data_IF_794236256314
#
_entry.id   IF_794236256314
#
_cell.length_a   1.000
_cell.length_b   1.000
_cell.length_c   1.000
_cell.angle_alpha   90.00
_cell.angle_beta   90.00
_cell.angle_gamma   90.00
#
_symmetry.space_group_name_H-M   'P 1'
#
loop_
_entity.id
_entity.type
_entity.pdbx_description
1 polymer ?
#
# COMPACT_ATOMS: atom_id res chain seq x y z
N UNK A 1 15.52 -5.58 8.38
CA UNK A 1 14.93 -6.18 8.74
C UNK A 1 14.08 -5.13 8.53
N UNK A 2 13.24 -5.62 7.96
CA UNK A 2 11.52 -4.73 7.50
C UNK A 2 10.89 -4.82 8.80
N UNK A 3 10.42 -3.48 9.37
CA UNK A 3 9.21 -3.35 10.17
C UNK A 3 8.08 -3.58 9.80
N UNK A 4 7.24 -4.46 10.20
CA UNK A 4 5.88 -4.95 9.55
C UNK A 4 4.41 -3.38 9.76
N UNK A 5 5.13 -2.66 10.47
CA UNK A 5 4.29 -1.11 10.68
C UNK A 5 4.55 -0.44 9.83
N UNK A 6 5.62 -0.48 9.03
CA UNK A 6 5.92 0.41 8.11
C UNK A 6 5.63 0.40 6.78
N UNK A 7 4.87 -1.12 6.54
CA UNK A 7 4.32 -1.40 5.56
C UNK A 7 2.85 -2.03 5.28
N UNK A 8 2.51 -1.78 4.05
CA UNK A 8 0.96 -2.43 3.71
C UNK A 8 0.99 -3.32 2.45
N UNK A 9 0.39 -4.34 2.80
CA UNK A 9 0.70 -5.12 1.73
C UNK A 9 -0.70 -6.17 1.50
N UNK A 10 -1.24 -5.65 -0.23
CA UNK A 10 -2.41 -6.04 -0.32
C UNK A 10 -2.14 -7.70 -1.42
N UNK A 11 -2.83 -8.38 -0.66
CA UNK A 11 -2.60 -10.02 -0.80
C UNK A 11 -4.33 -10.78 -1.24
N UNK A 12 -3.91 -11.07 -2.24
CA UNK A 12 -5.46 -11.39 -2.66
C UNK A 12 -5.00 -13.56 -2.74
N UNK A 13 -3.97 -13.71 -2.28
CA UNK A 13 -3.45 -15.21 -2.35
C UNK A 13 -5.01 -15.88 -1.61
N UNK A 14 -6.12 -15.51 -1.47
CA UNK A 14 -7.49 -16.31 -1.45
C UNK A 14 -8.15 -16.31 -1.97
N UNK A 15 -7.45 -15.89 -3.52
CA UNK A 15 -8.25 -16.08 -4.59
C UNK A 15 -8.01 -16.97 -5.41
N UNK A 16 -7.06 -17.93 -5.04
CA UNK A 16 -6.70 -19.40 -5.79
C UNK A 16 -8.10 -20.11 -6.49
N UNK A 17 -8.85 -19.89 -6.59
CA UNK A 17 -10.22 -20.22 -6.92
C UNK A 17 -10.61 -19.53 -8.05
N UNK A 18 -9.58 -18.44 -8.83
CA UNK A 18 -9.86 -17.80 -9.88
C UNK A 18 -9.37 -18.40 -10.97
N UNK A 19 -10.24 -18.36 -12.28
CA UNK A 19 -9.64 -18.98 -13.31
C UNK A 19 -8.44 -18.10 -14.18
N UNK A 20 -8.19 -18.82 -14.94
CA UNK A 20 -6.94 -18.63 -15.62
C UNK A 20 -6.81 -17.24 -16.88
N UNK A 21 -8.02 -16.77 -16.50
CA UNK A 21 -8.51 -15.49 -17.98
C UNK A 21 -8.43 -14.05 -16.69
N UNK A 22 -9.17 -14.79 -15.52
CA UNK A 22 -9.30 -13.84 -14.32
C UNK A 22 -8.01 -13.23 -13.76
N UNK A 23 -6.96 -14.25 -13.88
CA UNK A 23 -5.75 -13.61 -13.30
C UNK A 23 -5.08 -12.18 -13.55
N UNK A 24 -4.74 -12.31 -14.56
CA UNK A 24 -4.24 -10.97 -15.72
C UNK A 24 -5.14 -10.19 -15.23
N UNK A 25 -6.34 -10.12 -14.81
CA UNK A 25 -7.57 -8.80 -14.76
C UNK A 25 -7.15 -8.49 -13.45
N UNK A 26 -7.10 -9.62 -12.63
CA UNK A 26 -6.40 -9.42 -10.96
C UNK A 26 -5.51 -8.51 -10.91
N UNK A 27 -4.38 -9.10 -11.54
CA UNK A 27 -3.13 -8.64 -11.48
C UNK A 27 -3.07 -7.28 -11.85
N UNK A 28 -3.76 -6.48 -12.59
CA UNK A 28 -3.51 -5.27 -13.16
C UNK A 28 -4.58 -4.27 -12.05
N UNK A 29 -5.30 -5.02 -11.44
CA UNK A 29 -6.34 -4.25 -10.29
C UNK A 29 -5.32 -4.09 -9.23
N UNK A 30 -4.48 -4.61 -9.10
CA UNK A 30 -4.04 -4.73 -7.90
C UNK A 30 -2.61 -4.00 -7.74
N UNK A 31 -2.26 -3.60 -9.22
CA UNK A 31 -0.98 -3.15 -9.71
C UNK A 31 -1.63 -2.01 -9.49
N UNK A 32 -3.12 -1.64 -10.40
CA UNK A 32 -3.20 -0.42 -9.92
C UNK A 32 -3.65 -0.04 -8.87
N UNK A 33 -4.41 -0.41 -8.24
CA UNK A 33 -4.88 0.52 -6.92
C UNK A 33 -3.65 -0.10 -5.71
N UNK A 34 -2.29 -0.95 -5.81
CA UNK A 34 -1.16 -0.43 -5.14
C UNK A 34 -0.30 1.00 -5.86
N UNK A 35 -0.51 1.25 -6.69
CA UNK A 35 0.22 2.18 -6.89
C UNK A 35 -0.59 3.92 -6.41
N UNK A 36 -1.85 3.44 -6.46
CA UNK A 36 -2.62 4.21 -6.05
C UNK A 36 -2.69 4.63 -4.42
N UNK A 37 -2.23 3.37 -3.88
CA UNK A 37 -2.12 3.57 -2.60
C UNK A 37 -1.01 4.59 -2.32
N UNK A 38 0.38 3.74 -2.83
CA UNK A 38 1.19 4.38 -2.63
C UNK A 38 1.65 5.85 -2.89
N UNK A 39 1.05 6.10 -3.84
CA UNK A 39 0.55 7.50 -4.21
C UNK A 39 0.26 8.49 -3.27
N UNK A 40 -1.30 7.98 -2.42
CA UNK A 40 -1.76 8.47 -1.62
C UNK A 40 -0.96 8.66 -0.43
N UNK A 41 0.13 7.70 -0.02
CA UNK A 41 0.58 7.73 1.36
C UNK A 41 2.33 8.64 0.88
N UNK A 42 2.56 8.37 -0.20
CA UNK A 42 3.86 9.11 -0.43
C UNK A 42 3.29 11.09 -0.31
N UNK A 43 2.05 11.39 -0.57
CA UNK A 43 0.72 12.63 -0.32
C UNK A 43 1.21 12.76 1.10
N UNK A 44 0.43 12.06 1.84
CA UNK A 44 -0.25 12.37 3.13
C UNK A 44 1.26 12.59 4.05
N UNK A 45 2.51 11.90 3.63
CA UNK A 45 3.85 11.73 4.28
C UNK A 45 3.99 13.15 4.63
N UNK A 46 4.82 13.43 6.16
CA UNK A 46 5.26 14.58 6.12
C UNK A 46 6.98 15.51 5.48
N UNK A 47 6.69 16.39 5.04
CA UNK A 47 7.68 16.66 3.67
C UNK A 47 8.48 17.50 4.22
N UNK A 48 8.99 17.08 5.79
CA UNK A 48 10.36 18.31 6.17
C UNK A 48 11.98 18.05 5.24
N UNK A 49 11.88 16.56 4.87
CA UNK A 49 13.44 16.53 3.71
C UNK A 49 12.77 16.09 2.17
N UNK A 50 11.58 15.16 2.26
CA UNK A 50 11.53 14.56 1.11
C UNK A 50 11.23 13.18 0.74
N UNK A 51 12.37 12.90 1.81
CA UNK A 51 13.05 11.23 1.83
C UNK A 51 12.14 10.09 2.13
N UNK A 52 11.35 10.38 3.37
CA UNK A 52 10.43 9.65 3.62
C UNK A 52 9.41 9.24 2.38
N UNK A 53 8.55 10.29 1.51
CA UNK A 53 8.14 10.48 0.43
C UNK A 53 8.53 9.74 -1.09
N UNK A 54 9.84 10.10 -0.60
CA UNK A 54 10.58 9.54 -1.91
C UNK A 54 10.95 8.06 -1.93
N UNK A 55 11.32 7.63 -0.91
CA UNK A 55 11.01 6.41 0.24
C UNK A 55 9.95 5.68 -0.67
N UNK A 56 8.67 6.02 0.30
CA UNK A 56 7.68 4.83 -0.25
C UNK A 56 7.43 5.32 -1.92
N UNK A 57 7.33 5.97 -2.60
CA UNK A 57 7.55 5.66 -4.20
C UNK A 57 8.41 4.90 -4.92
N UNK A 58 9.29 4.75 -4.31
CA UNK A 58 10.63 3.70 -4.69
C UNK A 58 10.40 2.35 -3.94
N UNK A 59 10.39 2.31 -2.92
CA UNK A 59 10.42 0.82 -2.27
C UNK A 59 8.87 0.53 -2.46
N UNK A 60 8.00 0.67 -2.83
CA UNK A 60 6.56 0.48 -2.99
C UNK A 60 6.57 -0.59 -4.40
N UNK A 61 5.89 -1.78 -4.00
CA UNK A 61 5.93 -2.57 -5.77
C UNK A 61 5.08 -3.91 -5.42
N UNK A 62 5.32 -4.46 -6.75
CA UNK A 62 4.42 -5.74 -6.57
C UNK A 62 5.18 -6.51 -5.67
N UNK A 63 5.11 -7.49 -4.70
CA UNK A 63 5.60 -8.27 -4.78
C UNK A 63 5.06 -9.97 -5.31
N UNK A 64 4.31 -10.09 -5.99
CA UNK A 64 4.08 -11.08 -6.52
C UNK A 64 2.99 -11.06 -7.75
N UNK A 65 2.54 -12.23 -8.37
CA UNK A 65 1.14 -11.95 -9.25
C UNK A 65 0.12 -11.14 -8.37
N UNK A 66 -0.60 -11.34 -7.47
CA UNK A 66 -1.66 -10.74 -6.95
C UNK A 66 -1.24 -10.09 -5.86
N UNK A 67 0.09 -9.71 -5.34
CA UNK A 67 0.13 -8.96 -4.20
C UNK A 67 1.38 -7.92 -4.30
N UNK A 68 0.62 -6.81 -3.91
CA UNK A 68 1.34 -5.49 -3.95
C UNK A 68 1.91 -5.21 -2.84
N UNK A 69 3.37 -4.17 -2.41
CA UNK A 69 3.76 -3.85 -0.56
C UNK A 69 3.86 -2.66 -1.18
N UNK A 70 3.07 -1.90 -0.48
CA UNK A 70 3.10 -0.29 0.19
C UNK A 70 4.60 0.04 1.12
N UNK A 71 5.45 0.20 1.22
CA UNK A 71 6.26 0.53 2.35
C UNK A 71 7.03 1.61 2.26
N UNK A 72 8.10 2.05 3.01
CA UNK A 72 9.14 2.98 3.18
C UNK A 72 10.18 2.20 3.75
N UNK A 73 11.18 3.10 3.32
CA UNK A 73 12.81 2.29 3.50
C UNK A 73 13.65 3.17 4.53
N UNK A 74 12.93 4.39 5.09
CA UNK A 74 13.53 5.24 6.23
C UNK A 74 13.32 5.14 7.42
N UNK A 75 13.93 4.96 8.67
CA UNK A 75 13.56 4.26 9.92
C UNK A 75 12.91 5.21 10.45
N UNK A 76 12.92 6.29 10.48
CA UNK A 76 11.57 7.40 11.07
C UNK A 76 10.38 7.20 10.50
N UNK A 77 10.23 6.60 9.21
CA UNK A 77 8.65 6.48 9.01
C UNK A 77 7.92 5.46 9.74
N UNK A 78 8.23 4.68 10.95
CA UNK A 78 7.21 4.08 11.76
C UNK A 78 7.11 5.25 13.01
N UNK A 79 7.89 6.13 13.19
CA UNK A 79 7.64 6.65 14.54
C UNK A 79 5.86 7.80 13.50
N UNK A 80 6.25 8.11 12.64
CA UNK A 80 5.01 9.04 11.78
C UNK A 80 4.02 8.60 11.89
N UNK A 81 4.32 7.19 11.52
CA UNK A 81 2.83 6.06 11.90
C UNK A 81 1.96 5.93 13.03
N UNK A 82 2.73 5.81 14.12
CA UNK A 82 2.38 5.64 15.16
C UNK A 82 2.94 6.59 16.48
N UNK A 83 3.08 7.69 16.40
CA UNK A 83 3.83 8.10 17.00
C UNK A 83 4.84 8.01 18.12
N UNK A 84 5.14 8.68 19.19
CA UNK A 84 5.95 8.45 20.09
C UNK A 84 5.59 9.41 21.57
N UNK A 85 6.54 8.90 22.52
CA UNK A 85 6.19 9.89 23.75
C UNK A 85 6.27 11.20 23.70
N UNK A 86 6.75 12.01 22.42
CA UNK A 86 7.46 12.82 22.59
C UNK A 86 6.65 13.87 20.87
N UNK A 87 6.17 12.51 20.38
CA UNK A 87 5.55 13.57 18.87
C UNK A 87 4.18 12.55 18.41
N UNK A 88 3.23 13.13 18.78
CA UNK A 88 1.76 12.49 17.89
C UNK A 88 1.69 12.07 17.03
N UNK A 89 1.24 11.05 16.55
CA UNK A 89 1.38 10.61 15.17
C UNK A 89 0.99 11.08 14.50
N UNK A 90 1.54 11.10 13.03
CA UNK A 90 1.04 11.67 11.74
C UNK A 90 1.34 10.30 10.99
N UNK A 91 -0.07 9.73 10.82
CA UNK A 91 -0.23 8.50 9.92
C UNK A 91 0.10 8.85 8.32
N UNK A 92 0.61 8.39 7.36
CA UNK A 92 0.42 8.58 5.78
C UNK A 92 0.42 7.00 5.36
N UNK A 93 0.12 5.74 5.55
CA UNK A 93 -0.39 4.58 5.47
C UNK A 93 -1.45 4.29 5.43
N UNK A 94 -1.75 4.24 6.82
CA UNK A 94 -3.85 3.59 7.41
C UNK A 94 -4.27 4.66 6.24
N UNK A 95 -4.36 6.34 6.80
CA UNK A 95 -5.08 6.65 5.75
C UNK A 95 -4.86 6.52 4.05
N UNK A 96 -4.05 6.01 3.93
CA UNK A 96 -4.07 5.71 2.20
C UNK A 96 -4.91 4.72 1.80
N UNK A 97 -4.78 3.32 2.79
CA UNK A 97 -5.30 2.59 2.78
C UNK A 97 -7.02 2.54 2.90
N UNK A 98 -7.06 3.11 3.81
CA UNK A 98 -8.56 3.62 3.74
C UNK A 98 -9.43 4.73 2.31
N UNK A 99 -8.34 4.97 2.24
CA UNK A 99 -9.34 6.18 0.99
C UNK A 99 -9.28 5.28 -0.36
N UNK A 100 -8.96 4.29 -0.09
CA UNK A 100 -8.96 3.39 -1.53
C UNK A 100 -9.10 2.30 -1.39
N UNK A 101 -9.60 1.74 -0.05
CA UNK A 101 -9.84 0.20 0.09
C UNK A 101 -11.21 -0.05 -0.52
N UNK A 102 -12.31 0.60 -0.35
CA UNK A 102 -13.60 0.32 -1.00
C UNK A 102 -13.98 0.49 -2.74
N UNK A 103 -13.03 1.06 -2.94
CA UNK A 103 -12.85 1.34 -4.29
C UNK A 103 -11.77 -0.10 -4.98
N UNK A 104 -10.77 -0.57 -4.35
CA UNK A 104 -10.19 -1.66 -4.46
C UNK A 104 -11.57 -3.14 -4.24
N UNK A 105 -11.92 -3.09 -3.24
CA UNK A 105 -13.03 -3.79 -3.14
C UNK A 105 -14.78 -4.21 -4.10
N UNK A 106 -14.24 -3.19 -4.60
CA UNK A 106 -15.56 -2.76 -5.86
C UNK A 106 -14.85 -3.66 -6.98
N UNK A 107 -13.86 -2.89 -7.14
CA UNK A 107 -12.99 -3.80 -8.50
C UNK A 107 -13.01 -4.66 -8.78
N UNK A 108 -12.54 -5.29 -7.48
CA UNK A 108 -11.89 -6.49 -7.62
C UNK A 108 -13.16 -7.34 -7.30
N UNK A 109 -14.42 -7.64 -6.66
CA UNK A 109 -15.59 -8.03 -6.91
C UNK A 109 -16.09 -8.03 -8.54
N UNK A 110 -15.91 -6.89 -9.01
CA UNK A 110 -16.55 -7.38 -11.01
C UNK A 110 -15.77 -7.93 -11.43
N UNK A 111 -14.87 -8.96 -10.90
CA UNK A 111 -13.92 -9.95 -11.25
C UNK A 111 -15.18 -10.94 -11.15
N UNK A 112 -15.96 -11.00 -10.70
CA UNK A 112 -17.14 -12.61 -9.77
C UNK A 112 -18.34 -12.25 -10.86
N UNK A 113 -18.62 -11.33 -11.39
CA UNK A 113 -19.83 -10.79 -11.90
C UNK A 113 -20.16 -11.08 -13.48
#
# INVERSE_FOLDING_TARGET
MTTQVGSVKIDTSVLDKMTAEMQPKAGRIVNTYGLAIAGEAAKNAPLDTGALRNSILSESTMTGDLSYTVQDGVEYGIFQELGTSRMSARPFLLPAVEAWRQRFENAFSELFK
#
